data_IF_929309427507
#
_entry.id   IF_929309427507
#
_cell.length_a   1.000
_cell.length_b   1.000
_cell.length_c   1.000
_cell.angle_alpha   90.00
_cell.angle_beta   90.00
_cell.angle_gamma   90.00
#
_symmetry.space_group_name_H-M   'P 1'
#
loop_
_entity.id
_entity.type
_entity.pdbx_description
1 polymer ?
#
# COMPACT_ATOMS: atom_id res chain seq x y z
N UNK A 1 -36.08 4.40 -21.98
CA UNK A 1 -35.11 4.85 -21.22
C UNK A 1 -34.43 3.79 -20.81
N UNK A 2 -32.79 3.55 -20.32
CA UNK A 2 -31.91 2.97 -20.34
C UNK A 2 -31.65 3.31 -19.09
N UNK A 3 -32.40 2.01 -17.88
CA UNK A 3 -32.08 1.96 -16.87
C UNK A 3 -30.91 0.93 -16.53
N UNK A 4 -29.39 1.55 -16.73
CA UNK A 4 -28.51 0.30 -15.77
C UNK A 4 -28.52 0.38 -15.21
N UNK A 5 -27.56 -0.92 -14.39
CA UNK A 5 -27.46 -1.08 -12.85
C UNK A 5 -26.43 -0.33 -12.54
N UNK A 6 -26.65 0.19 -10.98
CA UNK A 6 -25.91 0.70 -10.36
C UNK A 6 -24.71 -0.38 -10.12
N UNK A 7 -23.52 -0.24 -9.75
CA UNK A 7 -22.44 -0.88 -9.56
C UNK A 7 -22.35 -0.47 -7.96
N UNK A 8 -22.96 -1.47 -7.39
CA UNK A 8 -22.66 -1.91 -5.86
C UNK A 8 -20.53 -1.64 -5.59
N UNK A 9 -19.95 -1.00 -5.27
CA UNK A 9 -18.76 -0.91 -4.35
C UNK A 9 -17.49 -1.67 -5.16
N UNK A 10 -17.18 -1.48 -6.32
CA UNK A 10 -16.12 -1.98 -6.88
C UNK A 10 -14.70 -1.03 -5.49
N UNK A 11 -13.62 -2.17 -5.61
CA UNK A 11 -12.33 -1.90 -4.99
C UNK A 11 -12.26 -0.62 -5.65
N UNK A 12 -11.58 0.56 -4.69
CA UNK A 12 -11.37 1.76 -5.54
C UNK A 12 -8.89 0.87 -5.84
N UNK A 13 -8.47 1.84 -6.39
CA UNK A 13 -7.18 1.08 -7.36
C UNK A 13 -6.44 2.30 -5.52
N UNK A 14 -6.88 2.48 -4.86
CA UNK A 14 -6.05 3.14 -3.24
C UNK A 14 -6.12 1.86 -2.91
N UNK A 15 -7.57 1.19 -2.48
CA UNK A 15 -7.60 -0.02 -1.21
C UNK A 15 -6.53 -1.48 -2.19
N UNK A 16 -6.69 -1.16 -3.50
CA UNK A 16 -6.20 -2.31 -4.14
C UNK A 16 -4.21 -2.24 -4.26
N UNK A 17 -4.04 -0.63 -3.79
CA UNK A 17 -2.44 -0.73 -3.90
C UNK A 17 -2.33 -0.56 -2.56
N UNK A 18 -3.27 -0.81 -1.25
CA UNK A 18 -3.03 -0.72 -0.12
C UNK A 18 -2.61 -2.17 0.22
N UNK A 19 -3.66 -2.95 -0.21
CA UNK A 19 -3.34 -4.50 0.58
C UNK A 19 -2.00 -5.34 -0.27
N UNK A 20 -2.13 -5.16 -1.57
CA UNK A 20 -1.00 -5.58 -2.57
C UNK A 20 0.53 -5.15 -1.55
N UNK A 21 0.69 -4.22 -1.17
CA UNK A 21 1.98 -3.45 -0.72
C UNK A 21 1.90 -4.16 0.89
N UNK A 22 0.95 -4.18 1.48
CA UNK A 22 0.54 -4.75 2.91
C UNK A 22 0.93 -6.33 2.69
N UNK A 23 0.76 -7.07 2.01
CA UNK A 23 0.70 -8.44 1.23
C UNK A 23 2.28 -8.53 1.39
N UNK A 24 2.96 -8.06 0.25
CA UNK A 24 4.12 -7.90 0.07
C UNK A 24 4.84 -7.49 1.08
N UNK A 25 4.76 -6.76 2.46
CA UNK A 25 5.34 -6.66 2.93
C UNK A 25 5.72 -7.91 4.26
N UNK A 26 4.40 -8.35 4.57
CA UNK A 26 4.26 -9.46 5.45
C UNK A 26 4.44 -11.19 4.74
N UNK A 27 4.76 -11.17 3.55
CA UNK A 27 5.22 -12.19 2.57
C UNK A 27 6.63 -11.72 2.29
N UNK A 28 7.36 -10.95 3.01
CA UNK A 28 8.61 -10.12 3.32
C UNK A 28 9.51 -9.87 1.48
N UNK A 29 8.27 -9.77 0.74
CA UNK A 29 8.82 -9.10 -0.31
C UNK A 29 9.40 -7.87 -0.39
N UNK A 30 8.72 -7.08 0.52
CA UNK A 30 9.18 -5.71 0.52
C UNK A 30 9.54 -5.86 1.97
N UNK A 31 11.36 -5.92 1.73
CA UNK A 31 12.07 -6.25 3.39
C UNK A 31 12.24 -5.23 3.91
N UNK A 32 11.85 -5.35 5.32
CA UNK A 32 12.02 -4.24 6.38
C UNK A 32 13.28 -3.57 6.78
N UNK A 33 13.38 -2.44 6.58
CA UNK A 33 14.27 -1.64 6.25
C UNK A 33 15.14 -1.17 5.08
N UNK A 34 14.68 -1.76 4.27
CA UNK A 34 14.83 -1.48 2.56
C UNK A 34 13.99 -0.13 2.60
N UNK A 35 14.58 1.04 1.56
CA UNK A 35 14.20 2.20 1.16
C UNK A 35 13.40 1.70 -0.64
N UNK A 36 12.37 1.56 -0.84
CA UNK A 36 11.39 1.42 -2.11
C UNK A 36 11.07 3.02 -2.24
N UNK A 37 11.25 3.11 -4.05
CA UNK A 37 10.18 4.16 -4.73
C UNK A 37 9.12 4.15 -5.13
N UNK A 38 8.24 5.25 -4.87
CA UNK A 38 7.14 5.09 -4.49
C UNK A 38 6.63 5.14 -6.11
N UNK A 39 7.59 5.95 -7.56
CA UNK A 39 7.06 5.82 -8.55
C UNK A 39 7.50 4.10 -9.57
N UNK A 40 8.53 2.98 -9.01
CA UNK A 40 8.85 2.18 -9.22
C UNK A 40 7.76 1.05 -8.70
N UNK A 41 6.90 1.23 -7.41
CA UNK A 41 5.62 0.58 -7.31
C UNK A 41 4.50 0.70 -7.88
N UNK A 42 4.40 2.45 -7.82
CA UNK A 42 3.03 2.47 -9.26
C UNK A 42 3.43 1.92 -10.14
N UNK A 43 4.33 1.87 -11.15
CA UNK A 43 5.18 1.34 -12.29
C UNK A 43 4.79 0.05 -12.38
N UNK A 44 5.54 -0.72 -11.26
CA UNK A 44 4.94 -2.13 -11.24
C UNK A 44 3.98 -3.07 -10.94
N UNK A 45 2.93 -1.97 -10.26
CA UNK A 45 1.13 -2.12 -10.13
C UNK A 45 0.76 -1.99 -11.76
N UNK A 46 1.24 -1.29 -12.55
CA UNK A 46 0.25 -0.84 -13.35
C UNK A 46 -0.74 0.36 -13.43
N UNK A 47 -0.71 1.27 -12.62
CA UNK A 47 -1.41 2.17 -12.13
C UNK A 47 -0.92 3.73 -11.77
N UNK A 48 -1.41 4.76 -11.41
CA UNK A 48 -1.06 5.70 -11.32
C UNK A 48 -0.75 5.92 -9.87
N UNK A 49 0.63 6.93 -9.87
CA UNK A 49 1.06 7.29 -8.42
C UNK A 49 -0.13 7.33 -7.28
N UNK A 50 -1.15 8.40 -7.74
CA UNK A 50 -1.79 8.83 -6.36
C UNK A 50 -2.57 7.90 -5.86
N UNK A 51 -2.90 6.73 -6.06
CA UNK A 51 -3.15 5.43 -5.38
C UNK A 51 -2.52 5.28 -4.25
N UNK A 52 -1.52 4.89 -5.31
CA UNK A 52 -0.37 4.44 -4.72
C UNK A 52 0.12 5.05 -3.48
N UNK A 53 0.55 6.54 -3.48
CA UNK A 53 0.94 7.49 -2.21
C UNK A 53 -0.34 7.53 -1.13
N UNK A 54 -1.31 7.40 -1.67
CA UNK A 54 -2.69 7.07 -0.56
C UNK A 54 -2.78 6.00 0.15
N UNK A 55 -2.68 4.78 -0.53
CA UNK A 55 -2.19 3.51 0.06
C UNK A 55 -1.10 4.07 0.94
N UNK A 56 0.20 4.31 0.71
CA UNK A 56 1.50 4.29 1.79
C UNK A 56 1.19 5.07 2.63
N UNK A 57 0.43 6.38 2.20
CA UNK A 57 -0.06 7.21 3.30
C UNK A 57 -1.36 6.42 4.59
N UNK A 58 -1.70 5.58 4.35
CA UNK A 58 -2.56 5.00 5.27
C UNK A 58 -1.51 3.89 6.16
N UNK A 59 -0.55 3.27 5.22
CA UNK A 59 0.12 2.37 5.93
C UNK A 59 0.82 2.44 7.22
N UNK A 60 1.37 3.91 6.24
CA UNK A 60 2.62 4.68 7.39
C UNK A 60 1.67 5.26 8.34
N UNK A 61 0.66 5.54 8.32
CA UNK A 61 -0.16 6.30 9.78
C UNK A 61 -0.41 4.46 10.31
N UNK A 62 -0.37 3.19 10.23
CA UNK A 62 -0.27 2.51 10.94
C UNK A 62 1.21 1.33 10.96
N UNK A 63 1.83 2.40 11.08
CA UNK A 63 3.28 2.23 11.34
C UNK A 63 4.19 0.67 10.54
N UNK A 64 3.34 0.73 9.58
CA UNK A 64 4.22 -0.60 8.25
C UNK A 64 5.45 0.02 7.55
N UNK A 65 5.67 1.50 7.20
CA UNK A 65 6.24 2.01 6.58
C UNK A 65 6.74 3.62 6.93
N UNK A 66 7.51 3.89 6.64
CA UNK A 66 7.92 5.34 6.49
C UNK A 66 8.45 6.50 5.55
N UNK A 67 8.03 7.47 5.34
CA UNK A 67 8.58 8.61 4.44
C UNK A 67 9.63 8.78 4.85
N UNK A 68 10.42 8.48 4.13
CA UNK A 68 12.37 8.97 4.15
C UNK A 68 12.63 10.47 2.59
N UNK A 69 12.43 11.05 3.32
CA UNK A 69 12.32 12.58 2.21
C UNK A 69 13.60 12.55 1.01
N UNK A 70 13.32 12.64 -0.37
CA UNK A 70 13.94 12.91 -1.47
C UNK A 70 14.88 11.28 -1.82
N UNK A 71 14.30 9.95 -0.53
CA UNK A 71 14.55 8.74 -0.88
C UNK A 71 13.54 7.93 -1.49
N UNK A 72 12.52 8.28 -0.54
CA UNK A 72 11.14 6.96 -1.00
C UNK A 72 10.61 6.76 0.26
N UNK A 73 9.59 5.67 0.60
CA UNK A 73 9.72 4.93 1.42
C UNK A 73 10.33 3.48 1.98
N UNK A 74 10.96 3.60 3.12
CA UNK A 74 11.35 2.64 4.41
C UNK A 74 10.28 1.89 4.63
N UNK A 75 10.21 0.36 4.38
CA UNK A 75 9.35 -0.38 5.48
C UNK A 75 9.81 -0.75 6.47
N UNK A 76 9.12 -0.56 7.53
CA UNK A 76 9.06 -0.92 9.02
C UNK A 76 9.42 -2.45 9.23
N UNK A 77 10.15 -2.53 10.38
CA UNK A 77 10.01 -3.68 11.17
C UNK A 77 8.90 -4.24 11.97
N UNK A 78 8.08 -5.00 11.40
CA UNK A 78 6.82 -5.68 12.32
C UNK A 78 7.07 -6.16 13.85
N UNK A 79 6.45 -6.22 14.46
CA UNK A 79 6.45 -7.06 15.63
C UNK A 79 5.61 -7.91 15.79
N UNK A 80 5.39 -9.08 15.73
CA UNK A 80 4.62 -10.46 16.32
C UNK A 80 3.28 -9.43 16.84
N UNK A 81 3.46 -8.63 17.43
CA UNK A 81 2.39 -7.94 17.85
C UNK A 81 1.48 -7.10 17.11
N UNK A 82 1.94 -6.96 16.09
CA UNK A 82 1.63 -5.55 15.42
C UNK A 82 0.65 -6.75 14.12
N UNK A 83 1.22 -7.83 13.82
CA UNK A 83 -0.21 -8.93 13.20
C UNK A 83 -0.83 -9.38 13.89
N UNK A 84 -1.04 -9.44 14.73
CA UNK A 84 -2.45 -9.62 15.96
C UNK A 84 -3.11 -8.73 15.82
N UNK A 85 -3.00 -7.45 15.73
CA UNK A 85 -3.69 -6.23 16.05
C UNK A 85 -4.68 -5.75 14.94
N UNK A 86 -4.42 -6.15 13.79
CA UNK A 86 -4.27 -6.13 12.21
C UNK A 86 -5.57 -7.28 11.76
N UNK A 87 -6.18 -8.32 12.71
CA UNK A 87 -7.33 -8.98 11.76
C UNK A 87 -8.18 -8.98 12.87
#
# INVERSE_FOLDING_TARGET
MKNLPKIKNPPTLKLLAYNTIKNAIISQKLQPGIIYNEKRLADEMGISKTPVREALMDLASKGFVTFIPRKGIMINQLDKKDIINLY
#
